data_IF_326544580486
#
_entry.id   IF_326544580486
#
_cell.length_a   1.000
_cell.length_b   1.000
_cell.length_c   1.000
_cell.angle_alpha   90.00
_cell.angle_beta   90.00
_cell.angle_gamma   90.00
#
_symmetry.space_group_name_H-M   'P 1'
#
loop_
_entity.id
_entity.type
_entity.pdbx_description
1 polymer ?
#
# COMPACT_ATOMS: atom_id res chain seq x y z
N UNK A 1 -39.15 -17.16 -6.07
CA UNK A 1 -38.42 -15.82 -5.71
C UNK A 1 -37.91 -15.77 -3.92
N UNK A 2 -38.42 -17.00 -3.15
CA UNK A 2 -38.09 -17.14 -1.99
C UNK A 2 -35.99 -17.58 -1.92
N UNK A 3 -36.60 -19.16 -2.81
CA UNK A 3 -34.73 -19.57 -2.68
C UNK A 3 -33.60 -18.93 -3.09
N UNK A 4 -33.98 -18.20 -4.50
CA UNK A 4 -32.83 -17.49 -4.51
C UNK A 4 -32.10 -15.85 -3.71
N UNK A 5 -33.10 -15.76 -3.08
CA UNK A 5 -32.96 -14.71 -1.79
C UNK A 5 -32.29 -15.57 -0.41
N UNK A 6 -32.52 -16.95 -0.40
CA UNK A 6 -32.17 -17.24 0.88
C UNK A 6 -30.59 -17.74 -0.22
N UNK A 7 -30.52 -18.31 -0.74
CA UNK A 7 -29.04 -18.70 -1.68
C UNK A 7 -28.09 -17.16 -1.57
N UNK A 8 -28.96 -16.66 -2.19
CA UNK A 8 -27.84 -14.84 -1.93
C UNK A 8 -27.27 -14.80 -0.32
N UNK A 9 -28.93 -14.80 0.55
CA UNK A 9 -28.67 -14.43 1.93
C UNK A 9 -27.54 -15.91 2.76
N UNK A 10 -27.49 -16.98 2.09
CA UNK A 10 -26.78 -18.12 2.68
C UNK A 10 -25.31 -17.83 2.09
N UNK A 11 -24.41 -17.15 1.33
CA UNK A 11 -23.05 -16.55 1.27
C UNK A 11 -22.79 -16.41 2.27
N UNK A 12 -22.50 -17.57 3.19
CA UNK A 12 -21.61 -17.03 4.64
C UNK A 12 -20.97 -15.75 4.55
N UNK A 13 -21.53 -14.81 4.83
CA UNK A 13 -19.90 -13.73 4.95
C UNK A 13 -19.52 -14.08 5.96
N UNK A 14 -18.18 -14.62 6.13
CA UNK A 14 -16.90 -15.08 6.90
C UNK A 14 -16.61 -13.99 7.96
N UNK A 15 -17.16 -13.61 8.71
CA UNK A 15 -17.03 -12.11 9.76
C UNK A 15 -17.24 -12.99 10.70
N UNK A 16 -15.83 -12.38 11.99
CA UNK A 16 -15.89 -12.87 13.48
C UNK A 16 -16.35 -11.33 13.88
N UNK A 17 -16.60 -11.50 15.43
CA UNK A 17 -16.71 -10.75 16.37
C UNK A 17 -15.58 -10.49 16.94
N UNK A 18 -14.92 -9.36 17.43
CA UNK A 18 -13.59 -9.39 17.91
C UNK A 18 -14.37 -9.26 19.26
N UNK A 19 -13.61 -10.20 20.16
CA UNK A 19 -13.92 -10.23 21.66
C UNK A 19 -13.62 -8.91 22.58
N UNK A 20 -12.48 -7.84 22.12
CA UNK A 20 -12.25 -6.70 22.74
C UNK A 20 -13.20 -5.56 23.06
N UNK A 21 -13.33 -5.35 21.01
CA UNK A 21 -14.30 -4.67 20.66
C UNK A 21 -15.67 -4.69 20.56
N UNK A 22 -16.26 -5.94 20.32
CA UNK A 22 -17.46 -6.27 20.41
C UNK A 22 -17.63 -6.01 18.21
N UNK A 23 -16.45 -5.20 17.51
CA UNK A 23 -16.72 -4.86 16.61
C UNK A 23 -17.02 -6.34 15.40
N UNK A 24 -17.93 -6.51 14.62
CA UNK A 24 -17.75 -7.27 13.28
C UNK A 24 -17.15 -7.02 12.55
N UNK A 25 -16.21 -8.01 12.25
CA UNK A 25 -15.00 -7.90 11.48
C UNK A 25 -15.21 -8.84 10.21
N UNK A 26 -15.32 -8.20 8.80
CA UNK A 26 -15.64 -9.10 7.49
C UNK A 26 -14.38 -9.68 7.11
N UNK A 27 -13.80 -10.87 6.82
CA UNK A 27 -12.64 -11.19 6.26
C UNK A 27 -11.65 -10.72 5.57
N UNK A 28 -12.66 -10.41 3.87
CA UNK A 28 -12.64 -9.45 3.31
C UNK A 28 -11.84 -8.57 3.40
N UNK A 29 -12.28 -7.46 4.14
CA UNK A 29 -11.58 -5.89 4.72
C UNK A 29 -10.75 -6.38 5.61
N UNK A 30 -11.03 -7.38 6.48
CA UNK A 30 -9.57 -7.97 7.36
C UNK A 30 -8.16 -7.92 6.73
N UNK A 31 -8.17 -8.42 5.48
CA UNK A 31 -7.45 -9.16 4.94
C UNK A 31 -7.05 -7.91 3.78
N UNK A 32 -7.65 -7.16 3.39
CA UNK A 32 -7.58 -5.70 2.56
C UNK A 32 -6.84 -4.65 3.21
N UNK A 33 -7.36 -4.46 4.75
CA UNK A 33 -6.47 -4.19 5.46
C UNK A 33 -5.00 -4.27 5.94
N UNK A 34 -4.92 -5.69 6.01
CA UNK A 34 -3.61 -6.25 6.54
C UNK A 34 -2.38 -6.05 5.19
N UNK A 35 -2.92 -6.32 3.85
CA UNK A 35 -2.20 -6.17 2.77
C UNK A 35 -1.73 -4.98 2.51
N UNK A 36 -2.79 -4.28 2.31
CA UNK A 36 -2.26 -2.60 2.59
C UNK A 36 -1.20 -2.00 3.24
N UNK A 37 -1.62 -2.28 4.54
CA UNK A 37 -0.53 -2.47 5.84
C UNK A 37 0.44 -2.93 5.61
N UNK A 38 0.86 -3.72 5.22
CA UNK A 38 2.22 -4.55 5.19
C UNK A 38 3.02 -4.08 3.69
N UNK A 39 2.43 -3.34 2.70
CA UNK A 39 2.53 -2.98 1.43
C UNK A 39 3.24 -1.27 1.55
N UNK A 40 2.31 -0.79 2.77
CA UNK A 40 2.83 0.28 3.11
C UNK A 40 4.16 0.28 4.02
N UNK A 41 4.54 -0.74 5.18
CA UNK A 41 5.51 -0.67 6.10
C UNK A 41 6.96 -1.16 4.99
N UNK A 42 6.30 -1.78 3.79
CA UNK A 42 7.35 -2.46 3.44
C UNK A 42 7.97 -1.01 1.88
N UNK A 43 7.23 -0.14 1.86
CA UNK A 43 7.55 1.03 0.70
C UNK A 43 8.32 1.63 1.50
N UNK A 44 7.53 1.99 3.27
CA UNK A 44 8.15 2.53 3.98
C UNK A 44 9.81 2.19 4.06
N UNK A 45 10.10 1.22 4.50
CA UNK A 45 11.43 0.28 4.35
C UNK A 45 12.36 1.07 3.31
N UNK A 46 11.70 0.34 1.99
CA UNK A 46 12.59 0.63 0.99
C UNK A 46 12.83 2.32 0.74
N UNK A 47 11.92 3.19 0.90
CA UNK A 47 11.97 4.84 1.27
C UNK A 47 13.24 4.56 2.50
N UNK A 48 13.35 3.93 3.73
CA UNK A 48 14.46 4.41 4.39
C UNK A 48 15.17 4.21 4.28
N UNK A 49 15.64 3.26 3.50
CA UNK A 49 17.05 2.10 2.92
C UNK A 49 17.88 3.68 1.67
N UNK A 50 16.59 3.82 0.63
CA UNK A 50 17.31 5.12 0.05
C UNK A 50 17.64 6.26 0.69
N UNK A 51 16.74 6.26 1.72
CA UNK A 51 17.50 7.31 2.16
C UNK A 51 18.74 7.59 3.08
N UNK A 52 18.96 6.29 3.77
CA UNK A 52 20.45 5.88 4.02
C UNK A 52 21.44 6.68 2.67
N UNK A 53 21.21 5.96 1.59
CA UNK A 53 21.87 6.08 0.47
C UNK A 53 22.30 7.56 0.45
N UNK A 54 21.11 8.57 0.17
CA UNK A 54 21.27 9.58 0.09
C UNK A 54 22.29 10.59 0.72
N UNK A 55 21.41 10.61 2.02
CA UNK A 55 22.40 11.05 3.34
C UNK A 55 23.89 10.29 3.41
N UNK A 56 24.60 9.35 2.92
CA UNK A 56 25.74 8.29 3.45
C UNK A 56 26.47 9.20 2.24
N UNK A 57 25.74 9.79 1.08
CA UNK A 57 26.07 10.45 -0.31
C UNK A 57 27.05 11.54 -0.22
N UNK A 58 25.99 12.69 0.72
CA UNK A 58 25.82 14.07 1.12
C UNK A 58 26.99 14.20 1.86
N UNK A 59 27.30 13.14 2.56
CA UNK A 59 28.43 13.42 3.79
C UNK A 59 29.76 13.02 3.34
N UNK A 60 30.27 14.32 3.31
CA UNK A 60 31.41 14.71 2.74
C UNK A 60 32.90 13.81 3.01
N UNK A 61 33.06 12.85 3.87
CA UNK A 61 33.86 12.04 4.39
C UNK A 61 33.55 10.89 3.67
N UNK A 62 32.53 10.51 3.01
CA UNK A 62 32.03 9.19 2.86
C UNK A 62 31.63 8.86 1.05
N UNK A 63 31.06 10.14 0.03
CA UNK A 63 30.64 10.27 -0.89
C UNK A 63 30.04 8.56 -1.38
N UNK A 64 29.17 7.84 -0.95
CA UNK A 64 29.06 6.40 -1.32
C UNK A 64 28.48 6.45 -2.92
N UNK A 65 27.27 7.20 -3.10
CA UNK A 65 26.95 7.14 -4.46
C UNK A 65 27.50 7.72 -5.68
N UNK A 66 27.49 7.61 -6.87
CA UNK A 66 27.79 8.36 -8.26
C UNK A 66 26.66 9.07 -8.55
N UNK A 67 26.42 10.74 -8.88
CA UNK A 67 25.60 11.22 -9.32
C UNK A 67 24.24 10.73 -9.90
N UNK A 68 24.63 10.03 -10.83
CA UNK A 68 23.16 9.18 -11.44
C UNK A 68 22.43 8.45 -10.31
N UNK A 69 23.34 8.03 -9.76
CA UNK A 69 22.76 6.89 -8.56
C UNK A 69 21.98 7.81 -7.48
N UNK A 70 22.95 8.71 -6.95
CA UNK A 70 22.26 9.81 -6.23
C UNK A 70 20.69 9.95 -6.53
N UNK A 71 20.80 10.37 -7.82
CA UNK A 71 19.25 11.56 -8.02
C UNK A 71 17.89 10.04 -8.29
N UNK A 72 18.36 9.15 -8.31
CA UNK A 72 17.76 7.69 -8.82
C UNK A 72 17.64 7.11 -7.17
N UNK A 73 18.37 7.92 -6.08
CA UNK A 73 17.90 7.47 -4.67
C UNK A 73 17.26 8.15 -3.98
N UNK A 74 17.36 9.11 -4.45
CA UNK A 74 16.05 10.57 -4.04
C UNK A 74 15.05 10.34 -4.63
N UNK A 75 15.01 10.04 -5.49
CA UNK A 75 13.53 9.72 -6.15
C UNK A 75 13.27 8.25 -5.61
N UNK A 76 13.63 7.64 -5.39
CA UNK A 76 13.15 5.94 -4.94
C UNK A 76 12.60 6.54 -3.66
N UNK A 77 13.19 7.40 -2.65
CA UNK A 77 12.82 7.45 -1.62
C UNK A 77 11.82 8.49 -1.19
N UNK A 78 11.32 9.70 -1.96
CA UNK A 78 10.37 10.24 -2.30
C UNK A 78 8.97 9.71 -3.12
N UNK A 79 9.06 9.35 -3.61
CA UNK A 79 8.23 7.97 -4.49
C UNK A 79 7.85 7.10 -3.26
N UNK A 80 8.70 6.35 -2.84
CA UNK A 80 8.71 5.60 -1.53
C UNK A 80 7.55 6.03 -0.52
N UNK A 81 8.18 6.91 0.22
CA UNK A 81 7.75 7.74 1.21
C UNK A 81 6.78 8.37 1.39
N UNK A 82 6.98 9.38 0.02
CA UNK A 82 5.46 10.29 0.23
C UNK A 82 4.20 9.91 -0.56
N UNK A 83 4.69 9.06 -1.51
CA UNK A 83 3.35 8.36 -2.09
C UNK A 83 2.91 6.99 -2.34
N UNK A 84 3.82 6.01 -1.95
CA UNK A 84 3.14 5.21 -2.10
C UNK A 84 3.40 4.51 -0.96
N UNK A 85 3.94 4.58 0.44
CA UNK A 85 3.24 4.38 1.87
C UNK A 85 1.99 5.13 1.82
N UNK A 86 1.97 6.19 1.71
CA UNK A 86 0.68 7.06 2.27
C UNK A 86 -0.65 6.25 1.34
N UNK A 87 -0.54 6.02 0.31
CA UNK A 87 -1.64 5.74 -0.53
C UNK A 87 -2.09 4.45 0.24
N UNK A 88 -0.99 3.29 0.23
CA UNK A 88 -1.50 2.05 0.80
C UNK A 88 -2.20 2.37 2.52
N UNK A 89 -1.20 3.24 3.05
CA UNK A 89 -1.69 3.53 4.58
C UNK A 89 -3.10 4.08 4.61
N UNK A 90 -3.79 4.92 3.71
CA UNK A 90 -5.09 5.56 3.31
C UNK A 90 -5.87 4.46 3.03
N UNK A 91 -5.87 3.88 2.14
CA UNK A 91 -6.07 2.44 1.95
C UNK A 91 -6.72 1.69 3.08
N UNK A 92 -5.48 1.67 3.95
CA UNK A 92 -6.03 0.45 4.65
C UNK A 92 -6.51 1.53 5.74
N UNK A 93 -6.75 2.29 6.35
CA UNK A 93 -7.45 2.91 6.72
C UNK A 93 -9.11 3.18 6.35
N UNK A 94 -9.01 2.99 5.12
CA UNK A 94 -10.47 3.19 4.94
C UNK A 94 -11.04 2.12 4.56
N UNK A 95 -10.11 1.00 4.23
CA UNK A 95 -11.20 -0.33 4.96
C UNK A 95 -11.18 -0.75 6.38
N UNK A 96 -10.40 0.23 6.90
CA UNK A 96 -10.90 -0.01 8.57
C UNK A 96 -12.16 0.88 9.65
N UNK A 97 -11.96 2.16 8.29
CA UNK A 97 -13.37 3.09 9.03
C UNK A 97 -14.57 2.84 8.40
N UNK A 98 -14.41 2.64 7.20
CA UNK A 98 -16.00 2.08 6.61
C UNK A 98 -16.58 0.82 7.01
N UNK A 99 -15.50 -0.39 6.69
CA UNK A 99 -16.85 -1.73 7.08
C UNK A 99 -16.46 -2.29 8.34
N UNK A 100 -15.37 -1.60 8.92
CA UNK A 100 -14.91 -2.17 10.73
C UNK A 100 -15.95 -1.05 11.07
N UNK A 101 -15.71 -0.06 11.81
CA UNK A 101 -16.00 1.49 12.33
C UNK A 101 -17.06 1.81 12.29
N UNK A 102 -17.62 1.65 10.58
CA UNK A 102 -19.02 2.39 10.72
C UNK A 102 -19.91 1.11 10.62
N UNK A 103 -19.31 -0.39 10.70
CA UNK A 103 -20.11 -1.47 10.99
C UNK A 103 -21.16 -1.56 9.20
N UNK A 104 -20.16 -0.91 8.54
CA UNK A 104 -21.22 -1.27 6.85
C UNK A 104 -20.54 -2.62 6.06
N UNK A 105 -21.27 -3.22 5.29
CA UNK A 105 -21.07 -4.23 4.50
C UNK A 105 -19.87 -3.98 3.24
N UNK A 106 -18.82 -3.95 2.92
CA UNK A 106 -18.37 -4.25 1.97
C UNK A 106 -18.75 -4.64 0.46
N UNK A 107 -19.48 -3.43 -0.33
CA UNK A 107 -20.46 -4.05 -1.70
C UNK A 107 -19.68 -4.59 -2.35
N UNK A 108 -18.25 -4.63 -2.97
CA UNK A 108 -17.49 -5.40 -4.07
C UNK A 108 -15.99 -5.38 -3.65
N UNK A 109 -16.05 -6.52 -2.82
CA UNK A 109 -14.84 -7.10 -2.49
C UNK A 109 -14.22 -7.67 -3.64
N UNK A 110 -14.26 -8.05 -4.85
CA UNK A 110 -13.40 -8.11 -5.96
C UNK A 110 -12.46 -7.09 -6.51
N UNK A 111 -13.54 -5.96 -6.33
CA UNK A 111 -13.08 -4.75 -6.90
C UNK A 111 -12.34 -4.17 -6.10
N UNK A 112 -12.20 -4.66 -4.70
CA UNK A 112 -11.24 -3.73 -4.06
C UNK A 112 -9.75 -4.81 -4.24
N UNK A 113 -9.79 -5.94 -4.31
CA UNK A 113 -8.85 -6.69 -4.41
C UNK A 113 -7.92 -6.51 -6.37
N UNK A 114 -8.97 -5.78 -7.15
CA UNK A 114 -8.57 -5.64 -8.50
C UNK A 114 -7.50 -4.36 -8.32
N UNK A 115 -7.78 -3.31 -7.47
CA UNK A 115 -7.49 -1.66 -7.44
C UNK A 115 -6.12 -2.72 -6.86
N UNK A 116 -6.21 -3.24 -5.42
CA UNK A 116 -4.78 -3.27 -4.70
C UNK A 116 -3.37 -4.16 -5.56
N UNK A 117 -4.10 -4.76 -6.77
CA UNK A 117 -3.39 -5.21 -7.74
C UNK A 117 -2.65 -4.44 -8.82
N UNK A 118 -3.68 -3.77 -9.35
CA UNK A 118 -3.43 -2.65 -9.85
C UNK A 118 -2.60 -1.72 -9.61
N UNK A 119 -2.55 -1.40 -8.26
CA UNK A 119 -1.93 -0.06 -7.52
C UNK A 119 -0.80 -0.89 -7.12
N UNK A 120 -0.26 -2.15 -6.49
CA UNK A 120 0.76 -2.91 -6.22
C UNK A 120 1.73 -3.15 -8.09
N UNK A 121 1.31 -3.50 -9.19
CA UNK A 121 1.88 -3.44 -10.25
C UNK A 121 2.21 -2.38 -11.07
N UNK A 122 1.27 -1.11 -10.51
CA UNK A 122 1.82 0.50 -10.40
C UNK A 122 3.05 0.18 -10.09
N UNK A 123 2.91 0.49 -8.74
CA UNK A 123 4.29 0.70 -7.61
C UNK A 123 5.98 -0.07 -8.25
N UNK A 124 5.65 -1.32 -8.58
CA UNK A 124 6.39 -2.26 -9.30
C UNK A 124 7.29 -1.70 -10.82
N UNK A 125 6.29 -1.49 -11.14
CA UNK A 125 6.22 -0.86 -12.83
C UNK A 125 6.86 0.43 -11.90
N UNK A 126 7.04 1.77 -11.75
CA UNK A 126 7.63 2.84 -10.92
C UNK A 126 9.15 2.52 -10.41
N UNK A 127 9.01 1.78 -9.71
CA UNK A 127 10.62 1.16 -9.04
C UNK A 127 10.96 0.43 -9.78
N UNK A 128 10.77 -0.01 -10.89
CA UNK A 128 11.72 -0.49 -11.63
C UNK A 128 12.15 0.41 -13.01
N UNK A 129 11.06 1.44 -13.29
CA UNK A 129 11.51 2.16 -14.01
C UNK A 129 12.71 3.15 -13.08
N UNK A 130 12.54 3.58 -12.56
CA UNK A 130 13.47 4.70 -11.40
C UNK A 130 14.74 4.21 -11.43
N UNK A 131 14.42 2.46 -11.10
CA UNK A 131 15.86 1.65 -10.96
C UNK A 131 16.97 1.42 -12.14
N UNK A 132 16.48 1.49 -13.29
CA UNK A 132 16.91 1.67 -14.50
C UNK A 132 17.12 3.08 -14.77
N UNK A 133 16.93 3.87 -14.22
CA UNK A 133 17.38 4.96 -14.69
C UNK A 133 16.57 5.71 -16.15
N UNK A 134 15.47 5.23 -16.09
CA UNK A 134 14.54 5.81 -17.68
C UNK A 134 13.89 6.73 -16.61
N UNK A 135 13.41 6.82 -15.40
CA UNK A 135 12.31 8.04 -14.62
C UNK A 135 12.93 8.55 -13.56
N UNK A 136 14.11 8.73 -13.94
CA UNK A 136 15.61 9.55 -12.27
C UNK A 136 14.50 10.91 -12.40
N UNK A 137 14.24 11.78 -13.12
CA UNK A 137 13.92 13.00 -13.05
C UNK A 137 12.70 13.39 -12.53
N UNK A 138 12.17 12.87 -11.93
CA UNK A 138 10.75 13.28 -11.20
C UNK A 138 10.52 14.53 -10.54
N UNK A 139 11.38 15.44 -10.51
CA UNK A 139 11.50 16.64 -9.41
C UNK A 139 12.54 17.61 -10.25
N UNK A 140 13.37 17.71 -11.55
CA UNK A 140 14.17 18.11 -11.68
C UNK A 140 14.35 18.73 -13.32
N UNK A 141 13.11 18.60 -13.90
CA UNK A 141 12.81 19.20 -15.22
C UNK A 141 12.12 20.36 -14.90
#
# INVERSE_FOLDING_TARGET
MSTMVQALAAREIRARTCEVTGLRVEWNAETLIKVNAVVAVVNCLVGIVAACGVVMTRWQAVHLLPADLFYRFLTLHGLNMLIFFIICFEMAVLYFAGPILLSCRLPAPRLGWLAFALMLLGMLVVNTMVLQGRADVLFTS
#
